data_IF_346466011378
#
_entry.id   IF_346466011378
#
_cell.length_a   1.000
_cell.length_b   1.000
_cell.length_c   1.000
_cell.angle_alpha   90.00
_cell.angle_beta   90.00
_cell.angle_gamma   90.00
#
_symmetry.space_group_name_H-M   'P 1'
#
loop_
_entity.id
_entity.type
_entity.pdbx_description
1 polymer ?
#
# COMPACT_ATOMS: atom_id res chain seq x y z
N UNK A 1 2.68 -10.61 -11.63
CA UNK A 1 2.31 -12.07 -11.36
C UNK A 1 1.38 -12.08 -10.62
N UNK A 2 1.58 -11.84 -8.96
CA UNK A 2 0.36 -11.97 -7.85
C UNK A 2 -1.03 -11.48 -8.54
N UNK A 3 -1.22 -10.11 -9.48
CA UNK A 3 -2.15 -9.96 -9.35
C UNK A 3 -3.07 -10.37 -10.62
N UNK A 4 -2.37 -10.51 -11.66
CA UNK A 4 -2.91 -11.63 -12.80
C UNK A 4 -3.23 -13.14 -12.30
N UNK A 5 -2.56 -13.47 -11.12
CA UNK A 5 -3.46 -14.88 -10.58
C UNK A 5 -4.35 -14.55 -9.42
N UNK A 6 -4.17 -13.79 -9.12
CA UNK A 6 -5.55 -13.34 -8.04
C UNK A 6 -6.38 -13.03 -8.38
N UNK A 7 -6.92 -12.14 -9.65
CA UNK A 7 -7.65 -11.26 -9.76
C UNK A 7 -7.80 -11.17 -11.60
N UNK A 8 -6.77 -11.52 -11.90
CA UNK A 8 -7.01 -11.62 -13.95
C UNK A 8 -6.64 -10.51 -14.35
N UNK A 9 -5.98 -9.43 -13.26
CA UNK A 9 -5.30 -8.65 -13.83
C UNK A 9 -3.92 -8.26 -14.47
N UNK A 10 -3.59 -7.58 -15.53
CA UNK A 10 -2.19 -7.11 -16.05
C UNK A 10 -1.83 -5.78 -15.43
N UNK A 11 -0.68 -5.64 -15.26
CA UNK A 11 -0.05 -4.17 -14.87
C UNK A 11 0.87 -3.66 -16.14
N UNK A 12 0.17 -2.68 -17.20
CA UNK A 12 1.47 -2.12 -18.05
C UNK A 12 1.75 -1.31 -17.58
N UNK A 13 3.17 -1.07 -17.65
CA UNK A 13 3.95 0.19 -17.57
C UNK A 13 3.28 1.43 -18.87
N UNK A 14 3.50 2.78 -18.61
CA UNK A 14 3.05 3.99 -19.43
C UNK A 14 3.73 4.84 -19.30
N UNK A 15 4.19 5.35 -20.29
CA UNK A 15 4.60 6.71 -20.58
C UNK A 15 3.86 7.64 -19.60
N UNK A 16 4.66 8.74 -18.36
CA UNK A 16 3.96 9.06 -18.29
C UNK A 16 4.41 10.69 -19.08
N UNK A 17 3.63 12.12 -19.41
CA UNK A 17 3.48 12.91 -20.03
C UNK A 17 4.50 13.86 -19.09
N UNK A 18 5.15 15.06 -19.79
CA UNK A 18 6.01 15.97 -18.89
C UNK A 18 5.31 16.61 -17.50
N UNK A 19 3.72 16.75 -18.05
CA UNK A 19 2.94 17.62 -16.95
C UNK A 19 2.69 16.51 -16.15
N UNK A 20 2.10 15.50 -16.47
CA UNK A 20 2.28 14.66 -15.33
C UNK A 20 2.96 14.48 -14.17
N UNK A 21 4.28 14.78 -14.37
CA UNK A 21 5.61 14.59 -13.51
C UNK A 21 5.58 15.46 -12.86
N UNK A 22 5.46 15.11 -11.34
CA UNK A 22 6.15 15.46 -10.07
C UNK A 22 7.28 15.57 -9.24
N UNK A 23 8.19 14.59 -9.97
CA UNK A 23 9.35 14.56 -9.72
C UNK A 23 10.56 14.81 -10.60
N UNK A 24 10.28 16.19 -11.20
CA UNK A 24 11.32 16.77 -12.33
C UNK A 24 11.88 17.54 -12.03
N UNK A 25 11.44 17.86 -10.28
CA UNK A 25 12.31 18.96 -9.80
C UNK A 25 13.98 18.47 -9.92
N UNK A 26 14.93 19.63 -9.41
CA UNK A 26 15.96 19.53 -9.97
C UNK A 26 16.58 19.01 -8.75
N UNK A 27 17.75 17.58 -8.99
CA UNK A 27 18.19 16.97 -8.33
C UNK A 27 17.87 15.59 -8.28
N UNK A 28 16.63 15.09 -8.57
CA UNK A 28 16.31 13.88 -8.35
C UNK A 28 17.28 12.85 -9.36
N UNK A 29 17.62 12.29 -8.90
CA UNK A 29 18.70 10.82 -9.31
C UNK A 29 17.71 10.56 -10.25
N UNK A 30 18.51 10.18 -11.56
CA UNK A 30 17.81 9.50 -12.69
C UNK A 30 17.59 8.22 -12.51
N UNK A 31 17.20 7.25 -11.12
CA UNK A 31 17.15 6.06 -10.80
C UNK A 31 15.61 6.26 -10.02
N UNK A 32 15.16 7.41 -9.54
CA UNK A 32 14.15 7.71 -8.26
C UNK A 32 13.07 8.56 -9.28
N UNK A 33 12.81 7.53 -10.21
CA UNK A 33 11.48 8.55 -11.55
C UNK A 33 10.35 7.73 -10.76
N UNK A 34 9.08 8.20 -10.98
CA UNK A 34 7.56 7.95 -10.41
C UNK A 34 7.82 7.13 -11.97
N UNK A 35 6.99 5.96 -11.54
CA UNK A 35 6.34 5.27 -12.70
C UNK A 35 4.74 4.92 -12.82
N UNK A 36 4.47 4.34 -13.79
CA UNK A 36 3.00 4.88 -14.09
C UNK A 36 2.41 3.31 -14.65
N UNK A 37 1.61 3.13 -13.84
CA UNK A 37 0.93 1.54 -14.43
C UNK A 37 -0.26 1.77 -14.76
N UNK A 38 -0.99 1.31 -16.08
CA UNK A 38 -2.45 1.02 -16.26
C UNK A 38 -2.84 -0.45 -15.72
N UNK A 39 -4.08 -0.76 -15.02
CA UNK A 39 -4.52 -1.91 -14.67
C UNK A 39 -5.22 -2.49 -15.45
N UNK A 40 -5.15 -4.08 -16.39
CA UNK A 40 -6.40 -4.30 -17.40
C UNK A 40 -6.67 -5.45 -17.16
N UNK A 41 -7.72 -6.09 -16.89
CA UNK A 41 -8.74 -6.97 -16.72
C UNK A 41 -8.69 -8.08 -17.96
N UNK A 42 -8.47 -9.49 -17.82
CA UNK A 42 -8.17 -10.43 -18.78
C UNK A 42 -9.37 -10.57 -20.03
N UNK A 43 -10.46 -9.81 -19.49
CA UNK A 43 -11.36 -9.01 -20.61
C UNK A 43 -10.91 -8.24 -21.39
N UNK A 44 -10.15 -7.43 -21.46
CA UNK A 44 -9.60 -6.32 -21.77
C UNK A 44 -9.97 -4.98 -21.49
N UNK A 45 -10.62 -4.95 -20.15
CA UNK A 45 -11.25 -3.54 -19.51
C UNK A 45 -10.31 -2.92 -18.72
N UNK A 46 -9.87 -2.12 -18.81
CA UNK A 46 -9.42 -1.07 -18.44
C UNK A 46 -9.69 -0.87 -16.36
N UNK A 47 -9.09 -1.30 -15.22
CA UNK A 47 -9.64 -1.26 -14.32
C UNK A 47 -9.03 0.50 -13.79
N UNK A 48 -7.88 1.15 -14.20
CA UNK A 48 -7.61 2.16 -13.67
C UNK A 48 -5.75 2.12 -13.76
N UNK A 49 -5.58 3.50 -12.79
CA UNK A 49 -4.08 3.77 -12.98
C UNK A 49 -3.37 3.93 -11.19
N UNK A 50 -2.45 3.58 -11.65
CA UNK A 50 -1.78 3.64 -10.36
C UNK A 50 -0.09 4.05 -10.67
N UNK A 51 0.47 5.38 -9.64
CA UNK A 51 1.55 5.29 -10.08
C UNK A 51 2.45 5.57 -8.52
N UNK A 52 3.76 4.85 -8.89
CA UNK A 52 4.65 4.38 -8.33
C UNK A 52 6.01 5.45 -7.94
N UNK A 53 5.47 6.01 -6.87
CA UNK A 53 6.93 7.00 -6.17
C UNK A 53 7.57 6.41 -4.87
N UNK A 54 8.75 5.34 -5.33
CA UNK A 54 9.40 4.47 -4.10
C UNK A 54 10.27 4.89 -3.82
N UNK A 55 10.81 6.05 -4.04
CA UNK A 55 12.53 6.32 -3.65
C UNK A 55 11.81 7.48 -2.92
N UNK A 56 13.20 8.05 -1.66
CA UNK A 56 13.26 9.21 -0.82
C UNK A 56 13.89 10.21 -1.89
N UNK A 57 12.96 11.68 -1.98
CA UNK A 57 13.60 12.97 -2.34
C UNK A 57 13.52 13.80 -1.31
N UNK A 58 14.15 15.03 -1.49
CA UNK A 58 14.05 16.12 -0.56
C UNK A 58 12.47 16.78 -1.11
N UNK A 59 12.08 17.16 0.53
CA UNK A 59 10.61 17.55 0.04
C UNK A 59 9.39 16.63 0.08
N UNK A 60 9.90 15.68 -0.49
CA UNK A 60 9.10 14.09 -0.38
C UNK A 60 8.13 14.13 1.21
N UNK A 61 6.75 13.65 0.77
CA UNK A 61 6.36 12.74 2.65
C UNK A 61 7.39 11.73 2.20
N UNK A 62 7.28 11.69 4.04
CA UNK A 62 8.45 10.86 4.55
C UNK A 62 8.36 9.50 4.72
N UNK A 63 6.56 9.37 5.32
CA UNK A 63 5.89 7.74 5.12
C UNK A 63 5.83 7.19 3.95
N UNK A 64 5.67 5.76 4.07
CA UNK A 64 4.56 4.90 3.27
C UNK A 64 2.80 5.11 3.14
N UNK A 65 2.70 5.43 2.04
CA UNK A 65 1.04 5.97 1.83
C UNK A 65 0.63 5.49 0.46
N UNK A 66 -0.79 5.45 0.79
CA UNK A 66 -1.58 5.10 -0.56
C UNK A 66 -2.13 6.75 -0.69
N UNK A 67 -2.34 7.25 -1.62
CA UNK A 67 -2.94 8.16 -1.96
C UNK A 67 -4.01 8.10 -3.06
N UNK A 68 -5.41 8.58 -3.10
CA UNK A 68 -6.52 8.87 -4.26
C UNK A 68 -6.77 9.93 -4.85
N UNK A 69 -6.22 10.26 -6.26
CA UNK A 69 -5.99 10.71 -7.10
C UNK A 69 -7.36 10.83 -7.23
N UNK A 70 -7.81 10.47 -8.34
CA UNK A 70 -9.10 10.12 -8.22
C UNK A 70 -9.94 8.72 -8.43
N UNK A 71 -10.92 9.21 -7.80
CA UNK A 71 -12.29 8.08 -7.26
C UNK A 71 -13.02 7.38 -8.21
N UNK A 72 -12.85 5.93 -8.05
CA UNK A 72 -13.64 5.22 -8.88
C UNK A 72 -15.36 5.03 -8.60
N UNK A 73 -16.11 5.92 -9.89
CA UNK A 73 -17.35 5.70 -9.44
C UNK A 73 -18.30 6.18 -10.69
N UNK A 74 -19.76 5.72 -10.72
CA UNK A 74 -20.41 5.86 -11.76
C UNK A 74 -20.66 7.54 -12.25
N UNK A 75 -20.37 7.76 -13.18
CA UNK A 75 -20.37 8.98 -13.86
C UNK A 75 -21.79 10.14 -13.63
N UNK A 76 -23.19 9.19 -13.56
CA UNK A 76 -24.45 9.59 -12.82
C UNK A 76 -25.11 8.64 -12.42
N UNK A 77 -25.90 9.03 -11.84
CA UNK A 77 -26.82 8.06 -11.25
C UNK A 77 -27.36 7.18 -12.78
N UNK A 78 -27.60 5.73 -12.28
CA UNK A 78 -28.24 5.08 -13.99
C UNK A 78 -27.41 4.85 -15.16
N UNK A 79 -26.07 5.85 -14.78
CA UNK A 79 -25.04 5.62 -16.27
C UNK A 79 -24.26 4.46 -15.87
N UNK A 80 -24.22 3.47 -16.95
CA UNK A 80 -23.46 2.71 -17.54
C UNK A 80 -21.86 3.22 -17.65
N UNK A 81 -22.12 4.69 -17.62
CA UNK A 81 -20.43 5.01 -17.68
C UNK A 81 -19.54 5.28 -16.31
N UNK A 82 -18.38 4.87 -16.19
CA UNK A 82 -17.61 4.59 -14.78
C UNK A 82 -16.32 5.60 -15.26
N UNK A 83 -16.14 6.38 -13.82
CA UNK A 83 -14.98 6.94 -13.80
C UNK A 83 -13.95 6.00 -13.30
N UNK A 84 -13.16 5.99 -14.01
CA UNK A 84 -11.74 4.91 -13.34
C UNK A 84 -11.24 5.37 -12.58
N UNK A 85 -10.76 4.90 -10.92
CA UNK A 85 -9.74 5.57 -10.45
C UNK A 85 -7.80 5.62 -10.71
N UNK A 86 -7.51 6.67 -9.95
CA UNK A 86 -6.20 6.85 -10.39
C UNK A 86 -5.65 6.84 -8.68
N UNK A 87 -4.99 6.52 -8.79
CA UNK A 87 -3.84 6.64 -7.44
C UNK A 87 -2.62 6.51 -7.43
N UNK A 88 -1.94 7.02 -6.47
CA UNK A 88 -0.25 6.95 -6.24
C UNK A 88 0.27 6.28 -4.64
N UNK A 89 1.23 5.80 -5.07
CA UNK A 89 1.48 4.72 -3.92
C UNK A 89 2.67 5.70 -3.81
N UNK A 90 2.84 5.69 -3.07
CA UNK A 90 4.17 6.81 -2.06
C UNK A 90 5.05 5.49 -1.34
N UNK A 91 6.13 5.73 -0.88
CA UNK A 91 7.13 4.86 -0.28
C UNK A 91 8.64 5.54 -0.29
N UNK A 92 9.59 5.33 0.43
CA UNK A 92 10.68 6.01 0.68
C UNK A 92 12.06 4.92 0.76
N UNK A 93 11.44 3.80 -0.24
CA UNK A 93 12.16 2.41 -0.34
C UNK A 93 13.88 3.01 -0.24
N UNK A 94 14.67 2.00 -0.28
CA UNK A 94 16.48 2.59 -0.34
C UNK A 94 16.23 2.45 -2.01
N UNK A 95 17.51 3.49 -1.94
CA UNK A 95 17.76 3.77 -3.77
C UNK A 95 18.15 2.66 -4.20
N UNK A 96 18.48 2.18 -5.78
CA UNK A 96 19.35 1.20 -5.79
C UNK A 96 21.23 1.48 -5.67
N UNK A 97 21.47 1.45 -4.42
CA UNK A 97 22.74 1.97 -4.47
C UNK A 97 23.60 1.88 -5.89
N UNK A 98 24.73 2.27 -6.10
CA UNK A 98 25.41 1.98 -7.26
C UNK A 98 26.24 0.65 -7.35
N UNK A 99 26.40 -0.16 -6.05
CA UNK A 99 26.58 -1.89 -6.12
C UNK A 99 26.04 -2.52 -6.19
N UNK A 100 24.42 -2.52 -4.93
CA UNK A 100 23.27 -3.61 -4.85
C UNK A 100 22.20 -3.10 -4.86
N UNK A 101 21.15 -3.37 -5.52
CA UNK A 101 19.68 -3.26 -5.57
C UNK A 101 19.39 -3.73 -4.06
N UNK A 102 19.16 -4.14 -3.19
CA UNK A 102 18.55 -4.58 -2.15
C UNK A 102 17.36 -3.71 -1.61
N UNK A 103 16.13 -4.36 -1.27
CA UNK A 103 14.85 -4.20 -0.60
C UNK A 103 15.44 -5.16 0.67
N UNK A 104 15.19 -4.61 1.92
CA UNK A 104 14.95 -5.23 2.87
C UNK A 104 13.63 -5.86 3.14
N UNK A 105 13.51 -7.25 3.93
CA UNK A 105 11.94 -7.79 3.80
C UNK A 105 10.90 -7.01 4.11
N UNK A 106 11.30 -5.76 5.45
CA UNK A 106 10.06 -4.79 6.03
C UNK A 106 9.32 -3.97 4.73
N UNK A 107 11.25 -3.25 4.08
CA UNK A 107 10.56 -2.88 2.65
C UNK A 107 9.43 -2.94 1.90
N UNK A 108 9.81 -4.42 1.87
CA UNK A 108 8.87 -5.38 0.55
C UNK A 108 7.45 -5.29 1.64
N UNK A 109 7.13 -5.73 2.71
CA UNK A 109 6.48 -5.74 3.48
C UNK A 109 5.44 -4.68 3.42
N UNK A 110 5.97 -3.44 3.89
CA UNK A 110 5.37 -2.35 3.93
C UNK A 110 5.23 -1.88 1.77
N UNK A 111 5.60 -2.46 0.81
CA UNK A 111 5.16 -1.75 -0.14
C UNK A 111 3.50 -2.82 -0.67
N UNK A 112 3.96 -4.01 -0.19
CA UNK A 112 2.90 -4.45 -0.42
C UNK A 112 1.37 -4.15 0.44
N UNK A 113 1.68 -4.05 1.98
CA UNK A 113 0.55 -3.07 2.82
C UNK A 113 0.07 -1.82 1.88
N UNK A 114 0.95 -1.35 1.39
CA UNK A 114 0.30 0.38 0.56
C UNK A 114 -0.45 -0.04 -0.96
N UNK A 115 0.41 -1.37 -1.57
CA UNK A 115 -0.20 -1.87 -2.67
C UNK A 115 -1.70 -2.35 -2.86
N UNK A 116 -1.84 -3.27 -1.21
CA UNK A 116 -3.10 -3.50 -1.04
C UNK A 116 -4.37 -2.27 -1.24
N UNK A 117 -4.03 -1.20 -0.01
CA UNK A 117 -4.69 -0.29 -0.30
C UNK A 117 -5.30 0.29 -1.82
N UNK A 118 -3.87 0.51 -2.27
CA UNK A 118 -3.91 0.25 -3.84
C UNK A 118 -4.92 -0.40 -4.49
N UNK A 119 -4.76 -1.01 -4.40
CA UNK A 119 -5.73 -1.98 -5.23
C UNK A 119 -7.51 -2.45 -4.59
N UNK A 120 -7.57 -1.85 -3.33
CA UNK A 120 -8.75 -1.58 -2.86
C UNK A 120 -9.09 -0.58 -2.94
N UNK A 121 -8.32 0.43 -3.75
CA UNK A 121 -9.13 1.31 -4.88
C UNK A 121 -9.20 1.76 -6.10
N UNK A 122 -8.34 0.64 -6.60
CA UNK A 122 -8.48 0.09 -8.14
C UNK A 122 -9.63 -0.57 -8.26
N UNK A 123 -9.98 -1.65 -7.54
CA UNK A 123 -11.16 -2.84 -7.57
C UNK A 123 -12.40 -2.31 -7.34
N UNK A 124 -12.30 -1.44 -6.31
CA UNK A 124 -13.79 -0.60 -5.75
C UNK A 124 -14.75 -0.17 -7.28
N UNK A 125 -16.03 -0.85 -7.44
CA UNK A 125 -17.34 -0.62 -7.89
C UNK A 125 -17.90 0.09 -7.82
N UNK A 126 -18.00 1.37 -7.07
CA UNK A 126 -19.45 1.92 -6.47
C UNK A 126 -20.19 3.09 -7.02
N UNK A 127 -21.13 3.53 -7.01
CA UNK A 127 -22.00 4.09 -7.51
C UNK A 127 -21.67 6.22 -7.32
N UNK A 128 -21.49 5.89 -5.60
CA UNK A 128 -21.19 7.05 -4.85
C UNK A 128 -19.82 7.66 -4.77
N UNK A 129 -19.22 8.31 -5.38
CA UNK A 129 -17.53 8.86 -4.60
C UNK A 129 -17.08 8.72 -3.07
N UNK A 130 -18.09 9.23 -2.55
CA UNK A 130 -17.75 9.31 -0.95
C UNK A 130 -18.01 7.66 -0.11
N UNK A 131 -18.25 6.68 -1.14
CA UNK A 131 -18.23 5.20 -0.65
C UNK A 131 -17.03 4.40 -1.69
N UNK A 132 -16.33 5.61 -2.44
CA UNK A 132 -15.16 4.82 -2.97
C UNK A 132 -13.98 4.26 -2.07
N UNK A 133 -13.31 3.10 -3.09
CA UNK A 133 -12.23 2.79 -2.56
C UNK A 133 -11.77 2.64 -1.19
N UNK A 134 -11.11 3.13 -0.38
CA UNK A 134 -10.42 2.90 1.13
C UNK A 134 -11.61 3.79 1.86
N UNK A 135 -12.46 4.48 1.34
CA UNK A 135 -13.91 4.84 2.08
C UNK A 135 -14.46 4.33 2.80
N UNK A 136 -13.65 3.08 3.75
CA UNK A 136 -14.71 2.07 4.80
C UNK A 136 -14.75 2.80 5.77
N UNK A 137 -15.77 1.59 6.73
CA UNK A 137 -15.04 1.95 8.22
C UNK A 137 -13.31 1.84 8.65
N UNK A 138 -13.21 2.69 10.07
CA UNK A 138 -11.90 2.78 10.31
C UNK A 138 -11.29 1.76 10.66
N UNK A 139 -11.89 0.41 11.38
CA UNK A 139 -11.81 -0.88 11.93
C UNK A 139 -11.56 -1.55 10.90
N UNK A 140 -11.93 -1.54 9.32
CA UNK A 140 -11.75 -2.42 8.28
C UNK A 140 -10.93 -1.76 7.85
N UNK A 141 -10.66 -0.43 6.90
CA UNK A 141 -9.80 -0.07 6.08
C UNK A 141 -8.49 -0.86 5.87
N UNK A 142 -7.98 -1.74 7.06
CA UNK A 142 -6.05 -1.99 7.04
C UNK A 142 -6.54 -3.23 6.66
N UNK A 143 -7.73 -3.72 6.38
CA UNK A 143 -8.34 -5.61 6.46
C UNK A 143 -7.40 -6.04 4.97
N UNK A 144 -8.07 -4.89 3.82
CA UNK A 144 -6.81 -5.63 2.59
C UNK A 144 -5.73 -5.34 2.84
N UNK A 145 -4.77 -4.34 3.63
CA UNK A 145 -3.57 -4.03 3.49
C UNK A 145 -2.68 -5.12 4.03
N UNK A 146 -3.57 -5.33 5.40
CA UNK A 146 -2.80 -6.83 6.32
C UNK A 146 -2.96 -7.86 5.57
N UNK A 147 -3.88 -8.07 4.57
CA UNK A 147 -3.55 -9.23 3.94
C UNK A 147 -2.66 -9.82 2.98
N UNK A 148 -2.30 -8.24 2.34
CA UNK A 148 -1.43 -8.28 1.40
C UNK A 148 -0.11 -8.52 2.01
N UNK A 149 0.47 -7.77 3.30
CA UNK A 149 1.25 -8.24 4.25
C UNK A 149 1.57 -9.86 4.34
N UNK A 150 0.76 -10.82 4.47
CA UNK A 150 0.58 -12.00 4.65
C UNK A 150 1.08 -12.43 3.42
N UNK A 151 1.15 -12.34 1.98
CA UNK A 151 1.56 -13.10 0.67
C UNK A 151 3.31 -12.79 0.66
N UNK A 152 3.21 -11.62 1.90
CA UNK A 152 5.13 -11.40 1.39
C UNK A 152 5.45 -12.94 2.65
N UNK A 153 4.74 -13.41 3.38
CA UNK A 153 5.28 -14.18 4.89
C UNK A 153 5.23 -15.63 3.50
N UNK A 154 4.79 -15.57 2.86
CA UNK A 154 4.19 -17.33 2.63
C UNK A 154 5.68 -17.86 1.77
N UNK A 155 5.67 -18.62 1.82
CA UNK A 155 7.29 -19.67 1.45
C UNK A 155 6.83 -19.64 -0.22
N UNK A 156 5.39 -20.20 -0.76
CA UNK A 156 5.67 -20.09 -2.37
C UNK A 156 5.57 -18.51 -3.15
N UNK A 157 5.10 -17.76 -2.07
CA UNK A 157 5.09 -16.45 -2.87
C UNK A 157 6.66 -16.33 -2.95
N UNK A 158 7.36 -15.93 -1.81
CA UNK A 158 8.63 -16.01 -1.32
C UNK A 158 9.56 -16.41 -2.45
N UNK A 159 9.40 -17.70 -2.87
CA UNK A 159 10.05 -18.11 -3.93
C UNK A 159 10.20 -17.53 -5.15
N UNK A 160 8.91 -16.70 -6.05
CA UNK A 160 8.50 -16.01 -6.55
C UNK A 160 8.65 -14.75 -6.73
N UNK A 161 9.02 -14.49 -5.59
CA UNK A 161 9.09 -12.56 -5.37
C UNK A 161 10.50 -11.82 -5.87
N UNK A 162 11.61 -13.12 -4.90
CA UNK A 162 12.98 -12.90 -5.03
C UNK A 162 14.16 -13.89 -6.05
N UNK A 163 14.90 -13.28 -6.77
CA UNK A 163 16.14 -13.63 -7.05
C UNK A 163 17.28 -12.84 -6.98
N UNK A 164 18.56 -13.61 -7.05
CA UNK A 164 19.92 -12.76 -6.63
C UNK A 164 19.85 -11.62 -7.77
N UNK A 165 19.93 -10.64 -7.41
CA UNK A 165 20.53 -9.30 -8.05
C UNK A 165 21.53 -9.93 -9.39
N UNK A 166 22.67 -10.57 -8.94
CA UNK A 166 23.61 -10.38 -10.51
C UNK A 166 23.59 -12.45 -10.89
N UNK A 167 23.06 -13.61 -9.87
CA UNK A 167 23.29 -14.60 -10.68
C UNK A 167 21.51 -15.24 -11.16
N UNK A 168 20.81 -14.26 -11.08
CA UNK A 168 19.40 -15.07 -11.05
C UNK A 168 18.58 -16.18 -10.02
N UNK A 169 19.61 -16.32 -8.96
CA UNK A 169 19.38 -17.81 -8.53
C UNK A 169 18.25 -17.27 -7.56
N UNK A 170 17.16 -18.70 -7.17
CA UNK A 170 16.15 -18.39 -6.45
C UNK A 170 16.67 -18.05 -4.64
N UNK A 171 15.56 -17.20 -4.34
CA UNK A 171 15.90 -17.32 -2.45
C UNK A 171 16.47 -18.92 -2.21
N UNK A 172 17.38 -19.19 -1.63
CA UNK A 172 17.54 -20.80 -0.68
C UNK A 172 16.78 -20.84 0.46
N UNK A 173 15.77 -22.30 -0.09
CA UNK A 173 14.74 -22.42 0.77
C UNK A 173 15.07 -22.68 2.34
N UNK A 174 16.18 -22.52 2.78
CA UNK A 174 16.60 -22.54 4.43
C UNK A 174 16.36 -21.29 4.34
N UNK A 175 17.00 -19.89 4.07
CA UNK A 175 16.76 -18.71 4.30
C UNK A 175 15.15 -18.30 4.21
N UNK A 176 14.23 -18.84 3.55
CA UNK A 176 12.64 -18.55 3.67
C UNK A 176 12.52 -19.65 4.97
N UNK A 177 12.81 -20.17 5.06
CA UNK A 177 12.24 -20.60 6.67
C UNK A 177 13.00 -20.26 7.69
N UNK A 178 14.07 -19.48 7.66
CA UNK A 178 14.30 -18.55 8.47
C UNK A 178 13.85 -17.41 8.92
N UNK A 179 13.25 -16.71 7.37
CA UNK A 179 12.66 -15.50 7.45
C UNK A 179 11.09 -15.95 8.07
N UNK A 180 10.45 -17.26 7.82
CA UNK A 180 9.19 -17.73 8.39
C UNK A 180 9.06 -17.58 9.18
N UNK A 181 10.18 -18.19 9.70
CA UNK A 181 10.29 -18.25 11.46
C UNK A 181 10.44 -17.43 11.91
N UNK A 182 11.55 -16.38 11.69
CA UNK A 182 11.49 -14.94 12.46
C UNK A 182 10.43 -14.14 12.77
N UNK A 183 8.92 -14.33 11.89
CA UNK A 183 7.89 -13.46 11.78
C UNK A 183 7.05 -13.59 13.63
N UNK A 184 7.19 -15.07 13.72
CA UNK A 184 6.66 -15.27 15.50
C UNK A 184 7.42 -14.81 16.35
N UNK A 185 9.04 -14.52 16.46
CA UNK A 185 9.47 -13.92 16.86
C UNK A 185 9.22 -12.79 17.64
N UNK A 186 9.16 -12.38 19.09
CA UNK A 186 8.45 -11.41 19.80
C UNK A 186 6.85 -10.96 19.33
N UNK A 187 5.88 -11.88 18.74
CA UNK A 187 4.80 -11.31 18.44
C UNK A 187 3.82 -11.20 19.25
N UNK A 188 3.54 -12.01 20.78
CA UNK A 188 3.15 -11.95 21.87
C UNK A 188 3.75 -10.34 22.47
N UNK A 189 4.57 -9.26 22.45
CA UNK A 189 5.32 -9.11 23.28
C UNK A 189 4.76 -7.22 21.90
N UNK A 190 4.69 -7.97 21.23
CA UNK A 190 4.23 -6.48 20.03
C UNK A 190 2.84 -6.18 19.99
N UNK A 191 2.00 -7.64 20.19
CA UNK A 191 0.64 -7.38 20.71
C UNK A 191 0.30 -6.83 21.99
N UNK A 192 1.28 -7.30 22.85
CA UNK A 192 0.70 -6.81 24.85
C UNK A 192 1.04 -5.17 24.01
N UNK A 193 1.86 -4.77 23.50
CA UNK A 193 1.95 -3.12 23.50
C UNK A 193 0.73 -2.73 22.72
N UNK A 194 0.35 -2.98 21.62
CA UNK A 194 -0.89 -2.70 20.73
C UNK A 194 -2.13 -2.57 21.86
N UNK A 195 -2.34 -3.34 22.53
CA UNK A 195 -3.61 -3.60 23.66
C UNK A 195 -3.44 -2.76 24.43
N UNK A 196 -2.20 -2.20 24.97
CA UNK A 196 -2.04 -1.23 25.92
C UNK A 196 -2.15 0.65 25.20
N UNK A 197 -1.72 0.19 24.12
CA UNK A 197 -2.41 1.51 23.15
C UNK A 197 -3.92 1.79 23.45
N UNK A 198 -4.33 0.70 22.64
CA UNK A 198 -5.82 0.47 22.69
C UNK A 198 -6.44 0.65 23.95
N UNK A 199 -5.86 0.08 25.08
CA UNK A 199 -6.30 0.45 25.94
C UNK A 199 -6.33 2.20 26.63
N UNK A 200 -5.54 2.59 26.13
CA UNK A 200 -5.40 3.95 26.50
C UNK A 200 -5.66 5.05 25.88
N UNK A 201 -6.14 4.41 24.84
CA UNK A 201 -6.89 5.54 23.90
C UNK A 201 -8.57 4.94 24.74
N UNK A 202 -8.87 4.38 24.73
CA UNK A 202 -10.46 3.63 25.12
C UNK A 202 -10.48 4.27 26.51
N UNK A 203 -9.50 4.64 27.37
CA UNK A 203 -9.53 5.18 28.56
C UNK A 203 -9.31 6.53 28.26
N UNK A 204 -9.24 7.31 27.53
CA UNK A 204 -9.02 8.71 27.27
C UNK A 204 -10.21 9.02 26.36
N UNK A 205 -10.92 8.20 25.55
CA UNK A 205 -11.93 8.89 24.38
C UNK A 205 -13.04 7.89 24.28
N UNK A 206 -13.02 6.42 25.16
CA UNK A 206 -13.82 5.44 24.76
C UNK A 206 -15.47 6.05 25.69
N UNK A 207 -16.46 5.17 25.87
CA UNK A 207 -18.18 5.86 26.34
C UNK A 207 -17.83 6.20 27.65
N UNK A 208 -18.19 7.76 27.79
CA UNK A 208 -18.23 8.18 29.14
C UNK A 208 -19.49 7.41 30.24
N UNK A 209 -18.82 6.54 31.03
CA UNK A 209 -19.76 6.14 31.93
C UNK A 209 -20.76 6.60 32.64
N UNK A 210 -21.22 8.11 31.94
CA UNK A 210 -22.25 9.09 32.98
C UNK A 210 -21.75 10.01 33.67
N UNK A 211 -20.24 9.87 34.71
CA UNK A 211 -19.63 10.37 35.19
C UNK A 211 -18.43 11.01 35.23
N UNK A 212 -17.65 10.72 34.24
CA UNK A 212 -16.49 11.53 33.66
C UNK A 212 -16.97 12.62 32.68
N UNK A 213 -15.97 13.58 33.01
CA UNK A 213 -16.25 15.06 31.98
C UNK A 213 -15.81 14.57 30.55
N UNK A 214 -16.12 15.35 29.88
CA UNK A 214 -15.61 15.16 28.33
C UNK A 214 -13.96 14.77 28.14
N UNK A 215 -13.22 14.57 27.76
CA UNK A 215 -11.74 15.63 27.36
C UNK A 215 -11.93 16.69 27.02
N UNK A 216 -12.69 17.07 25.88
CA UNK A 216 -12.79 18.14 25.29
C UNK A 216 -13.73 19.33 26.59
N UNK A 217 -13.99 18.86 27.61
CA UNK A 217 -14.26 19.70 28.79
C UNK A 217 -12.77 19.87 29.56
N UNK A 218 -12.32 19.04 29.85
CA UNK A 218 -10.61 18.80 30.62
C UNK A 218 -9.75 19.95 30.16
N UNK A 219 -9.98 19.74 28.57
CA UNK A 219 -8.64 20.52 27.66
C UNK A 219 -9.07 22.13 27.20
N UNK A 220 -10.06 22.63 27.25
CA UNK A 220 -10.59 23.52 26.88
C UNK A 220 -10.80 24.88 28.31
N UNK A 221 -9.39 24.27 28.68
CA UNK A 221 -8.68 25.82 29.72
C UNK A 221 -7.98 26.85 28.78
#
# INVERSE_FOLDING_TARGET
YMVKELFGIEMREVDMAQRERWDLEAGVHSKAKVRKFTFIHENGNEIGTMYFDLHPREGKYGHAAHFTVRCGCSVAVDSNDYQLPIVALVCNMSPPESTTPCLSHSEVETLFHEFGHGLHSLLSRTTFQHMSGTRAAMDFVETPSHLFENFVWDPTFLRMLGSHFQTGEAIPDRMIESLVKSRNEFRAVEIQNQVLYSKFDQACFGPLDGTNAATTQLFAK
#
